data_IF_203004647987
#
_entry.id   IF_203004647987
#
_cell.length_a   1.000
_cell.length_b   1.000
_cell.length_c   1.000
_cell.angle_alpha   90.00
_cell.angle_beta   90.00
_cell.angle_gamma   90.00
#
_symmetry.space_group_name_H-M   'P 1'
#
loop_
_entity.id
_entity.type
_entity.pdbx_description
1 polymer ?
#
# COMPACT_ATOMS: atom_id res chain seq x y z
N UNK A 1 1.97 7.74 -19.42
CA UNK A 1 1.09 8.88 -19.23
C UNK A 1 1.69 9.60 -17.54
N UNK A 2 1.77 10.69 -17.26
CA UNK A 2 1.63 11.43 -15.92
C UNK A 2 0.78 11.21 -15.14
N UNK A 3 -0.64 11.34 -15.37
CA UNK A 3 -1.30 11.71 -15.01
C UNK A 3 -2.93 10.89 -15.21
N UNK A 4 -4.01 11.03 -14.49
CA UNK A 4 -5.12 10.20 -15.02
C UNK A 4 -6.34 11.36 -14.16
N UNK A 5 -7.09 11.82 -15.09
CA UNK A 5 -8.19 12.15 -14.01
C UNK A 5 -9.41 11.16 -14.60
N UNK A 6 -9.96 10.52 -13.27
CA UNK A 6 -11.11 9.89 -12.28
C UNK A 6 -12.09 9.97 -11.58
N UNK A 7 -12.74 9.56 -11.26
CA UNK A 7 -14.36 9.68 -10.82
C UNK A 7 -14.59 8.53 -9.67
N UNK A 8 -14.61 8.89 -8.62
CA UNK A 8 -14.95 7.99 -7.21
C UNK A 8 -16.52 7.17 -7.42
N UNK A 9 -16.61 6.06 -7.49
CA UNK A 9 -17.83 4.78 -8.33
C UNK A 9 -18.85 4.46 -6.71
N UNK A 10 -17.74 4.14 -5.56
CA UNK A 10 -18.38 3.29 -4.32
C UNK A 10 -18.80 4.61 -3.38
N UNK A 11 -19.88 4.09 -2.19
CA UNK A 11 -20.89 5.80 -1.63
C UNK A 11 -19.11 6.36 -0.75
N UNK A 12 -18.49 5.28 -0.51
CA UNK A 12 -17.32 5.43 0.17
C UNK A 12 -15.90 4.77 -0.17
N UNK A 13 -14.89 5.69 -0.79
CA UNK A 13 -13.70 4.74 -1.09
C UNK A 13 -12.03 5.34 -0.16
N UNK A 14 -12.05 4.31 0.57
CA UNK A 14 -11.30 4.29 1.24
C UNK A 14 -9.94 4.75 1.06
N UNK A 15 -8.37 5.68 0.93
CA UNK A 15 -7.53 5.93 0.61
C UNK A 15 -6.59 5.75 1.90
N UNK A 16 -5.27 4.40 1.31
CA UNK A 16 -4.49 3.98 2.35
C UNK A 16 -3.05 4.43 2.23
N UNK A 17 -2.34 4.47 3.02
CA UNK A 17 -0.47 4.58 3.18
C UNK A 17 -0.59 3.65 1.73
N UNK A 18 -0.68 2.42 1.80
CA UNK A 18 -0.15 1.60 1.07
C UNK A 18 -1.13 0.80 -0.41
N UNK A 19 -0.19 0.05 -1.43
CA UNK A 19 -1.30 -0.46 -2.29
C UNK A 19 -2.19 -1.58 -2.08
N UNK A 20 -2.66 -1.59 -0.85
CA UNK A 20 -3.32 -3.04 -0.58
C UNK A 20 -4.52 -2.80 0.64
N UNK A 21 -5.78 -3.35 0.62
CA UNK A 21 -6.56 -3.79 1.74
C UNK A 21 -5.98 -3.83 3.52
N UNK A 22 -4.69 -4.46 3.49
CA UNK A 22 -4.46 -4.41 5.00
C UNK A 22 -3.67 -2.93 5.21
N UNK A 23 -3.03 -2.22 4.67
CA UNK A 23 -2.50 -0.86 4.74
C UNK A 23 -3.40 0.25 5.75
N UNK A 24 -3.19 1.14 6.54
CA UNK A 24 -3.46 1.26 7.65
C UNK A 24 -4.05 2.52 6.99
N UNK A 25 -5.62 2.77 6.77
CA UNK A 25 -6.36 4.24 6.59
C UNK A 25 -5.92 5.11 6.52
N UNK A 26 -6.37 6.17 5.83
CA UNK A 26 -5.92 7.44 5.79
C UNK A 26 -6.93 8.43 5.76
N UNK A 27 -7.59 8.39 4.67
CA UNK A 27 -8.84 8.83 4.42
C UNK A 27 -9.67 8.31 3.83
N UNK A 28 -11.22 8.78 3.50
CA UNK A 28 -12.44 8.11 2.28
C UNK A 28 -12.67 9.33 1.72
N UNK A 29 -12.41 9.24 0.25
CA UNK A 29 -13.62 10.44 -0.80
C UNK A 29 -14.70 9.24 -0.55
N UNK A 30 -15.77 10.46 -1.06
CA UNK A 30 -17.12 10.30 -1.34
C UNK A 30 -17.32 9.52 -2.92
N UNK A 31 -18.56 9.25 -3.09
CA UNK A 31 -18.80 8.73 -4.42
C UNK A 31 -18.67 10.31 -5.20
N UNK A 32 -18.52 10.04 -6.58
CA UNK A 32 -18.59 11.49 -7.50
C UNK A 32 -17.28 12.29 -7.10
N UNK A 33 -16.48 11.77 -6.24
CA UNK A 33 -15.37 12.77 -5.74
C UNK A 33 -14.49 12.69 -7.04
N UNK A 34 -13.85 13.79 -7.89
CA UNK A 34 -12.48 13.89 -9.13
C UNK A 34 -11.53 13.72 -8.48
N UNK A 35 -10.85 12.80 -9.02
CA UNK A 35 -9.16 11.92 -8.36
C UNK A 35 -8.40 12.37 -9.37
N UNK A 36 -7.27 12.42 -9.43
CA UNK A 36 -5.52 12.87 -10.25
C UNK A 36 -4.96 11.82 -9.37
N UNK A 37 -5.03 10.28 -10.66
CA UNK A 37 -4.17 9.33 -10.43
C UNK A 37 -2.81 9.81 -10.86
N UNK A 38 -1.89 9.32 -10.52
CA UNK A 38 -0.49 9.85 -10.47
C UNK A 38 0.70 8.49 -10.92
N UNK A 39 0.10 7.21 -10.89
CA UNK A 39 0.72 6.06 -10.45
C UNK A 39 0.05 4.75 -10.38
N UNK A 40 0.19 3.60 -10.20
CA UNK A 40 0.01 2.33 -9.59
C UNK A 40 1.05 1.51 -8.84
N UNK A 41 0.42 0.50 -8.40
CA UNK A 41 0.86 -0.65 -7.89
C UNK A 41 1.35 -1.44 -9.46
N UNK A 42 2.55 -2.22 -9.50
CA UNK A 42 2.27 -3.70 -10.53
C UNK A 42 1.67 -4.76 -9.85
N UNK A 43 0.26 -5.11 -10.95
CA UNK A 43 -0.02 -6.28 -10.37
C UNK A 43 -0.89 -7.16 -9.13
N UNK A 44 -1.59 -5.83 -8.56
CA UNK A 44 -2.32 -5.46 -7.56
C UNK A 44 -3.67 -4.95 -7.66
N UNK A 45 -3.56 -3.70 -8.82
CA UNK A 45 -4.63 -2.96 -8.73
C UNK A 45 -5.21 -1.88 -8.25
N UNK A 46 -4.08 -1.75 -7.56
CA UNK A 46 -3.90 -0.08 -6.55
C UNK A 46 -3.30 1.12 -7.44
N UNK A 47 -3.99 2.23 -7.23
CA UNK A 47 -3.45 3.60 -8.13
C UNK A 47 -3.49 4.51 -6.53
N UNK A 48 -2.22 5.30 -7.44
CA UNK A 48 -1.97 6.47 -6.37
C UNK A 48 -2.55 8.00 -6.86
N UNK A 49 -3.00 8.46 -5.69
CA UNK A 49 -4.44 9.56 -5.64
C UNK A 49 -3.37 10.35 -5.21
N UNK A 50 -3.24 12.33 -6.52
CA UNK A 50 -2.78 12.65 -5.42
C UNK A 50 -3.76 13.63 -4.41
N UNK A 51 -2.49 13.70 -3.31
CA UNK A 51 -3.87 14.08 -2.36
C UNK A 51 -2.50 14.78 -1.23
N UNK A 52 -3.00 16.31 -0.75
CA UNK A 52 -1.79 17.06 0.06
C UNK A 52 -2.93 17.01 1.21
N UNK A 53 -1.76 17.49 2.08
CA UNK A 53 -0.38 16.97 2.41
C UNK A 53 0.29 15.47 1.92
N UNK A 54 -0.40 14.54 1.80
CA UNK A 54 -0.37 13.34 1.80
C UNK A 54 -0.75 12.23 0.50
N UNK A 55 -0.07 12.17 -0.21
CA UNK A 55 -0.73 10.69 -1.43
C UNK A 55 -0.79 9.64 -0.79
N UNK A 56 -1.78 8.89 -1.49
CA UNK A 56 -2.61 7.68 -0.96
C UNK A 56 -2.74 6.81 -2.44
N UNK A 57 -3.27 5.84 -1.61
CA UNK A 57 -3.62 4.57 -2.50
C UNK A 57 -5.05 4.46 -2.44
N UNK A 58 -6.17 4.23 -3.65
CA UNK A 58 -6.94 3.24 -3.50
C UNK A 58 -7.02 2.00 -4.26
N UNK A 59 -8.04 1.52 -4.22
CA UNK A 59 -8.65 0.64 -5.19
C UNK A 59 -8.90 0.72 -6.26
N UNK A 60 -8.34 0.28 -7.81
CA UNK A 60 -9.08 0.71 -8.91
C UNK A 60 -10.23 -0.04 -9.21
N UNK A 61 -10.55 -0.79 -8.71
CA UNK A 61 -12.12 -0.81 -9.04
C UNK A 61 -13.54 -0.12 -8.84
N UNK A 62 -13.01 0.76 -7.91
CA UNK A 62 -13.65 1.60 -7.24
C UNK A 62 -13.35 2.77 -7.79
N UNK A 63 -12.52 3.07 -9.22
CA UNK A 63 -12.36 4.19 -9.68
C UNK A 63 -13.37 4.33 -11.35
N UNK A 64 -13.64 5.68 -11.80
CA UNK A 64 -13.95 5.36 -13.22
C UNK A 64 -12.84 6.47 -14.00
N UNK A 65 -12.42 6.14 -15.06
CA UNK A 65 -11.55 6.89 -15.79
C UNK A 65 -11.64 6.40 -17.31
N UNK A 66 -11.52 7.50 -18.07
CA UNK A 66 -11.27 7.46 -19.42
C UNK A 66 -10.31 6.99 -20.20
N UNK A 67 -9.05 6.73 -19.19
CA UNK A 67 -7.98 6.41 -19.83
C UNK A 67 -7.55 4.73 -18.86
N UNK A 68 -6.64 4.05 -19.78
CA UNK A 68 -6.40 2.87 -19.60
C UNK A 68 -4.77 3.05 -18.61
N UNK A 69 -5.44 2.30 -17.40
CA UNK A 69 -4.78 2.56 -16.32
C UNK A 69 -3.25 1.94 -16.18
N UNK A 70 -3.27 1.28 -16.76
CA UNK A 70 -1.85 0.44 -17.48
C UNK A 70 -0.54 1.66 -17.68
N UNK A 71 -0.85 2.50 -18.32
CA UNK A 71 -0.21 3.76 -18.68
C UNK A 71 0.04 5.03 -17.79
N UNK A 72 -0.02 4.41 -16.09
CA UNK A 72 0.45 5.06 -15.33
C UNK A 72 1.84 4.92 -15.08
N UNK A 73 2.53 5.37 -14.29
CA UNK A 73 3.80 4.51 -14.23
C UNK A 73 3.58 3.56 -12.78
N UNK A 74 4.20 2.88 -12.85
CA UNK A 74 4.58 2.07 -11.50
C UNK A 74 5.38 2.61 -10.68
N UNK A 75 4.47 3.02 -9.39
CA UNK A 75 4.97 3.77 -8.38
C UNK A 75 5.42 2.98 -7.05
N UNK A 76 5.03 1.93 -7.33
CA UNK A 76 5.49 0.72 -5.99
C UNK A 76 6.18 -0.24 -6.35
N UNK A 77 7.46 -0.82 -5.98
CA UNK A 77 7.40 -0.75 -4.73
C UNK A 77 8.85 0.67 -4.70
N UNK A 78 9.42 1.12 -6.01
CA UNK A 78 10.72 2.03 -5.74
C UNK A 78 9.73 3.47 -6.19
N UNK A 79 9.19 3.99 -6.40
CA UNK A 79 8.54 5.15 -6.59
C UNK A 79 7.75 5.99 -5.84
N UNK A 80 7.36 5.52 -4.53
CA UNK A 80 6.55 5.87 -3.72
C UNK A 80 7.29 5.47 -2.22
N UNK A 81 7.34 5.89 -1.34
CA UNK A 81 8.07 5.66 -0.08
C UNK A 81 7.07 6.00 1.20
N UNK A 82 6.28 5.06 1.68
CA UNK A 82 5.30 4.83 2.01
C UNK A 82 5.82 5.65 3.77
N UNK A 83 4.94 6.55 4.44
CA UNK A 83 5.50 7.74 5.18
C UNK A 83 5.40 6.85 6.25
N UNK A 84 6.89 7.05 7.43
CA UNK A 84 6.84 6.11 8.52
C UNK A 84 6.21 6.99 9.47
N UNK A 85 5.78 6.41 10.38
CA UNK A 85 4.75 7.05 11.68
C UNK A 85 5.98 7.58 12.56
N UNK A 86 5.60 8.85 13.54
CA UNK A 86 6.58 9.11 14.13
C UNK A 86 6.35 8.76 15.85
N UNK A 87 5.19 7.70 15.89
CA UNK A 87 5.48 6.77 17.22
C UNK A 87 5.61 5.46 17.44
N UNK A 88 5.50 4.86 15.89
CA UNK A 88 6.31 3.02 15.91
C UNK A 88 7.01 3.16 14.77
N UNK A 89 8.48 2.70 14.96
CA UNK A 89 9.46 2.43 13.67
C UNK A 89 9.21 1.56 13.23
N UNK A 90 10.20 1.15 12.29
CA UNK A 90 10.40 -0.45 11.30
C UNK A 90 10.65 -1.26 12.58
N UNK A 91 10.22 -2.38 12.88
CA UNK A 91 10.66 -3.92 12.93
C UNK A 91 12.10 -4.07 12.64
N UNK A 92 12.82 -4.73 13.84
CA UNK A 92 14.22 -5.01 13.07
C UNK A 92 13.99 -6.67 13.22
N UNK A 93 14.43 -6.99 11.81
CA UNK A 93 14.65 -8.17 11.47
C UNK A 93 15.93 -9.11 12.17
N UNK A 94 15.61 -10.21 12.86
CA UNK A 94 16.42 -10.64 13.83
C UNK A 94 17.05 -11.94 12.90
N UNK A 95 16.25 -12.25 12.58
CA UNK A 95 16.95 -13.65 11.64
C UNK A 95 16.27 -14.00 9.99
N UNK A 96 16.79 -14.91 9.09
CA UNK A 96 16.11 -14.94 8.09
C UNK A 96 16.84 -16.15 7.69
N UNK A 97 16.39 -17.65 7.84
CA UNK A 97 16.72 -18.65 8.01
C UNK A 97 16.16 -19.32 6.60
N UNK A 98 16.73 -20.59 5.84
CA UNK A 98 15.80 -20.55 4.58
C UNK A 98 16.05 -22.58 4.85
N UNK A 99 15.40 -23.46 4.71
CA UNK A 99 15.14 -24.64 5.14
C UNK A 99 14.04 -25.31 3.80
N UNK A 100 15.00 -25.83 2.67
CA UNK A 100 14.41 -26.13 2.13
C UNK A 100 13.24 -25.60 1.05
N UNK A 101 12.58 -25.80 1.23
CA UNK A 101 11.27 -24.67 0.48
C UNK A 101 10.53 -23.44 1.72
N UNK A 102 11.08 -23.99 3.05
CA UNK A 102 10.80 -22.99 4.22
C UNK A 102 11.84 -21.55 3.97
N UNK A 103 11.27 -20.68 4.18
CA UNK A 103 11.89 -19.57 5.03
C UNK A 103 11.33 -19.24 5.95
N UNK A 104 11.85 -18.93 7.05
CA UNK A 104 11.60 -18.68 8.62
C UNK A 104 12.39 -17.10 9.08
N UNK A 105 11.67 -16.37 8.54
CA UNK A 105 11.91 -14.86 8.99
C UNK A 105 11.20 -14.86 10.80
N UNK A 106 12.55 -13.99 11.73
CA UNK A 106 11.85 -13.87 12.76
C UNK A 106 12.20 -12.10 12.79
N UNK A 107 12.07 -11.34 13.98
CA UNK A 107 12.00 -9.89 13.95
C UNK A 107 11.68 -9.13 15.58
N UNK A 108 12.40 -8.20 16.02
CA UNK A 108 11.65 -7.84 17.49
C UNK A 108 10.40 -7.57 17.44
N UNK A 109 9.71 -7.56 18.17
CA UNK A 109 8.21 -7.20 18.11
C UNK A 109 8.24 -5.78 18.54
N UNK A 110 6.97 -5.20 18.07
CA UNK A 110 6.94 -3.49 17.67
C UNK A 110 5.95 -3.27 19.06
N UNK A 111 6.12 -3.24 20.01
CA UNK A 111 4.63 -2.88 21.14
C UNK A 111 3.54 -1.60 20.79
N UNK A 112 2.73 -2.23 20.41
CA UNK A 112 1.81 -0.90 20.07
C UNK A 112 0.92 -0.61 21.70
N UNK A 113 0.74 0.41 22.10
CA UNK A 113 0.09 1.35 23.27
C UNK A 113 -1.54 -0.21 22.92
N UNK A 114 -1.54 -0.37 24.49
CA UNK A 114 -2.88 -0.83 24.61
C UNK A 114 -3.81 -0.46 24.33
N UNK A 115 -4.72 0.90 23.80
CA UNK A 115 -5.81 1.34 23.75
C UNK A 115 -5.40 1.75 22.35
N UNK A 116 -4.43 0.78 21.69
CA UNK A 116 -4.91 1.19 19.66
C UNK A 116 -4.74 -0.04 19.08
N UNK A 117 -4.98 -1.72 19.69
CA UNK A 117 -5.46 -2.28 19.47
C UNK A 117 -6.75 -2.85 19.25
N UNK A 118 -7.19 -3.09 18.28
CA UNK A 118 -8.65 -3.48 17.46
C UNK A 118 -9.41 -4.37 17.91
N UNK A 119 -8.52 -5.68 18.09
CA UNK A 119 -9.21 -6.66 19.13
C UNK A 119 -7.29 -7.45 19.10
N UNK A 120 -8.16 -8.97 19.92
CA UNK A 120 -6.81 -9.77 20.01
C UNK A 120 -6.06 -10.36 19.10
N UNK A 121 -6.63 -10.03 18.03
CA UNK A 121 -6.22 -10.93 16.83
C UNK A 121 -5.66 -9.94 15.58
N UNK A 122 -5.51 -8.74 15.97
CA UNK A 122 -4.86 -7.34 15.17
C UNK A 122 -3.30 -8.39 15.16
N UNK A 123 -3.46 -8.33 14.57
CA UNK A 123 -1.93 -8.41 13.43
C UNK A 123 -1.18 -6.53 13.51
N UNK A 124 0.07 -6.25 14.18
CA UNK A 124 0.23 -5.49 14.24
C UNK A 124 1.65 -4.83 12.63
N UNK A 125 2.04 -6.38 12.06
CA UNK A 125 2.62 -6.48 11.10
C UNK A 125 1.79 -6.84 9.89
N UNK A 126 2.10 -6.24 9.27
CA UNK A 126 2.56 -6.51 7.24
C UNK A 126 3.62 -7.19 6.70
N UNK A 127 3.69 -8.12 6.65
CA UNK A 127 5.23 -8.36 5.88
C UNK A 127 5.10 -8.46 4.57
N UNK A 128 5.75 -7.62 4.08
CA UNK A 128 6.25 -7.84 2.45
C UNK A 128 6.99 -8.74 1.82
N UNK A 129 7.00 -9.51 0.98
CA UNK A 129 8.18 -10.56 0.00
C UNK A 129 8.55 -10.09 -1.39
N UNK A 130 9.89 -10.00 -1.45
CA UNK A 130 10.13 -10.31 -3.37
C UNK A 130 10.92 -11.20 -3.05
N UNK A 131 10.73 -12.16 -4.34
CA UNK A 131 12.00 -12.93 -5.13
C UNK A 131 12.76 -12.33 -5.99
N UNK A 132 13.38 -12.12 -5.85
CA UNK A 132 15.02 -11.55 -7.01
C UNK A 132 14.81 -12.30 -8.00
N UNK A 133 14.48 -12.36 -9.33
CA UNK A 133 14.58 -13.54 -10.52
C UNK A 133 15.41 -12.63 -11.43
N UNK A 134 16.49 -12.95 -11.51
CA UNK A 134 17.81 -12.12 -12.33
C UNK A 134 18.03 -10.86 -12.48
N UNK A 135 17.84 -10.71 -11.31
CA UNK A 135 18.16 -9.50 -10.25
C UNK A 135 17.78 -8.15 -10.57
N UNK A 136 15.80 -8.76 -10.84
CA UNK A 136 14.80 -7.90 -10.33
C UNK A 136 13.67 -8.61 -9.69
N UNK A 137 13.54 -7.31 -8.93
CA UNK A 137 12.41 -7.81 -7.67
C UNK A 137 10.71 -8.35 -8.49
N UNK A 138 10.40 -9.46 -8.09
CA UNK A 138 8.83 -9.58 -8.66
C UNK A 138 8.11 -9.90 -7.68
N UNK A 139 6.77 -9.64 -8.00
CA UNK A 139 5.48 -9.88 -7.08
C UNK A 139 5.29 -10.82 -7.56
#
# INVERSE_FOLDING_TARGET
MDSLKATVTADKLVCRYGPGANYLYLIAFNRTTPLRLIGRATGNGWVLVENEPQRCWVNSEFVETQGDLITLKPMYPDGYTIPVSPYYGATTVLTAERKGAEITVTWTEVLVSPGKYEDENMFPYIVETWTCIKRRNRF
#
